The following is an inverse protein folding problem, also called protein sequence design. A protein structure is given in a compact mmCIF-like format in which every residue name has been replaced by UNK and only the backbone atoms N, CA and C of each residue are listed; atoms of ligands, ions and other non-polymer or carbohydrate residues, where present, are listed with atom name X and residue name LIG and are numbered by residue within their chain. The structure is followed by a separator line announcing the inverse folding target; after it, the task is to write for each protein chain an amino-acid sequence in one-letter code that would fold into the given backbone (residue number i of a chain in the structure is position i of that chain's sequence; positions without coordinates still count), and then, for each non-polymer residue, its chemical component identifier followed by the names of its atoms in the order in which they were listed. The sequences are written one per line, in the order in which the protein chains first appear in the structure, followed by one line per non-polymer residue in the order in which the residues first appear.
data_IF_927326951649
#
_entry.id   IF_927326951649
#
_cell.length_a   1.000
_cell.length_b   1.000
_cell.length_c   1.000
_cell.angle_alpha   90.00
_cell.angle_beta   90.00
_cell.angle_gamma   90.00
#
_symmetry.space_group_name_H-M   'P 1'
#
loop_
_entity.id
_entity.type
_entity.pdbx_description
1 polymer ?
#
# COMPACT_ATOMS: atom_id res chain seq x y z
N UNK A 1 -19.03 9.68 -15.11
CA UNK A 1 -18.02 9.36 -15.06
C UNK A 1 -17.55 8.05 -14.09
N UNK A 2 -15.92 8.49 -14.59
CA UNK A 2 -16.04 6.85 -13.78
C UNK A 2 -13.81 6.82 -13.25
N UNK A 3 -14.33 7.74 -12.92
CA UNK A 3 -12.58 8.01 -12.60
C UNK A 3 -11.87 7.20 -11.56
N UNK A 4 -12.82 6.99 -10.44
CA UNK A 4 -12.90 5.73 -9.76
C UNK A 4 -12.28 4.76 -10.39
N UNK A 5 -13.12 4.17 -11.58
CA UNK A 5 -12.15 3.14 -12.13
C UNK A 5 -10.82 3.00 -11.92
N UNK A 6 -9.82 4.20 -12.55
CA UNK A 6 -8.68 4.40 -12.77
C UNK A 6 -7.82 3.94 -11.39
N UNK A 7 -8.92 4.15 -10.33
CA UNK A 7 -7.67 3.92 -9.19
C UNK A 7 -7.25 2.42 -8.35
N UNK A 8 -8.63 1.93 -9.35
CA UNK A 8 -8.49 0.40 -8.93
C UNK A 8 -7.37 -0.53 -9.34
N UNK A 9 -6.74 -0.03 -10.35
CA UNK A 9 -5.81 -0.39 -10.91
C UNK A 9 -4.38 0.20 -10.88
N UNK A 10 -4.00 0.82 -9.71
CA UNK A 10 -2.87 1.23 -8.85
C UNK A 10 -2.13 0.08 -8.76
N UNK A 11 -0.69 -0.09 -9.18
CA UNK A 11 0.33 -0.93 -8.98
C UNK A 11 0.21 -0.92 -7.29
N UNK A 12 0.93 -2.04 -6.99
CA UNK A 12 0.91 -1.90 -5.47
C UNK A 12 1.54 -1.68 -4.71
N UNK A 13 2.73 -1.08 -5.43
CA UNK A 13 3.63 0.27 -4.90
C UNK A 13 3.34 1.15 -4.52
N UNK A 14 2.54 1.90 -5.69
CA UNK A 14 1.95 3.32 -5.40
C UNK A 14 0.42 3.30 -4.87
N UNK A 15 0.29 1.85 -4.21
CA UNK A 15 -1.32 1.81 -3.92
C UNK A 15 -1.10 2.38 -1.99
N UNK A 16 0.60 1.48 -1.51
CA UNK A 16 1.16 2.06 -0.28
C UNK A 16 1.44 3.43 -0.10
N UNK A 17 2.20 4.06 -0.87
CA UNK A 17 2.53 5.27 -1.40
C UNK A 17 0.94 6.14 -1.02
N UNK A 18 -0.07 5.64 -1.26
CA UNK A 18 -1.13 6.48 -1.67
C UNK A 18 -1.84 6.38 0.03
N UNK A 19 -1.64 5.13 0.49
CA UNK A 19 -2.11 5.08 1.89
C UNK A 19 -1.18 5.57 3.16
N UNK A 20 -0.25 5.80 2.62
CA UNK A 20 0.83 6.31 3.72
C UNK A 20 0.50 7.90 3.42
N UNK A 21 0.74 8.30 1.95
CA UNK A 21 0.12 10.04 1.99
C UNK A 21 -0.83 10.49 2.73
N UNK A 22 -1.85 9.62 2.71
CA UNK A 22 -3.42 10.22 3.38
C UNK A 22 -3.67 9.57 4.62
N UNK A 23 -2.86 8.97 5.18
CA UNK A 23 -2.48 8.59 6.63
C UNK A 23 -1.35 9.92 7.24
N UNK A 24 -1.03 10.26 6.78
CA UNK A 24 -0.26 11.40 6.82
C UNK A 24 0.90 11.03 8.33
N UNK A 25 0.78 9.48 8.25
CA UNK A 25 1.81 8.90 9.51
C UNK A 25 2.21 7.46 9.06
N UNK A 26 3.33 7.00 9.98
CA UNK A 26 3.37 5.48 9.89
C UNK A 26 2.16 4.32 9.87
N UNK A 27 2.38 3.68 8.77
CA UNK A 27 1.31 2.29 9.22
C UNK A 27 1.65 1.09 9.52
N UNK A 28 1.18 0.18 10.01
CA UNK A 28 1.88 -1.03 9.98
C UNK A 28 1.24 -1.93 8.86
N UNK A 29 1.94 -2.86 8.19
CA UNK A 29 1.33 -3.29 7.21
C UNK A 29 0.55 -4.00 7.13
N UNK A 30 -0.14 -4.86 8.20
CA UNK A 30 -1.51 -4.95 7.64
C UNK A 30 -2.35 -3.71 7.83
N UNK A 31 -2.25 -2.64 8.11
CA UNK A 31 -3.26 -1.57 8.43
C UNK A 31 -3.29 -1.21 6.95
N UNK A 32 -1.91 -1.23 6.05
CA UNK A 32 -2.16 -0.82 5.03
C UNK A 32 -2.81 -1.50 3.69
N UNK A 33 -2.25 -3.00 4.22
CA UNK A 33 -3.09 -3.90 3.38
C UNK A 33 -4.51 -4.50 3.62
N UNK A 34 -4.70 -3.83 4.85
CA UNK A 34 -6.47 -3.70 4.91
C UNK A 34 -6.96 -2.49 3.89
N UNK A 35 -6.14 -1.09 4.00
CA UNK A 35 -7.04 -0.11 3.29
C UNK A 35 -6.80 -0.34 1.82
N UNK A 36 -5.95 -0.86 1.60
CA UNK A 36 -5.65 -1.22 0.26
C UNK A 36 -7.13 -2.21 -0.58
N UNK A 37 -7.02 -3.14 0.25
CA UNK A 37 -8.47 -4.23 0.02
C UNK A 37 -9.36 -3.29 0.03
N UNK A 38 -9.87 -2.80 1.17
CA UNK A 38 -11.15 -1.62 1.59
C UNK A 38 -11.64 -0.93 0.31
N UNK A 39 -10.57 -0.15 0.08
CA UNK A 39 -10.74 1.24 -1.15
C UNK A 39 -10.54 0.19 -2.74
N UNK A 40 -9.92 -0.62 -2.61
CA UNK A 40 -9.62 -1.52 -3.79
C UNK A 40 -8.47 -0.64 -4.63
N UNK A 41 -7.99 0.09 -4.18
CA UNK A 41 -6.51 0.19 -4.70
C UNK A 41 -5.66 -0.62 -5.71
N UNK A 42 -5.30 -2.01 -5.36
CA UNK A 42 -4.45 -2.42 -6.43
C UNK A 42 -5.52 -3.83 -6.14
N UNK A 43 -5.33 -4.12 -7.25
CA UNK A 43 -6.47 -5.56 -7.31
C UNK A 43 -4.81 -6.76 -7.41
N UNK A 44 -4.80 -7.91 -7.28
CA UNK A 44 -4.05 -8.95 -7.20
C UNK A 44 -4.80 -9.55 -8.83
N UNK A 45 -3.59 -10.23 -9.56
CA UNK A 45 -4.16 -11.14 -10.65
C UNK A 45 -5.02 -12.32 -10.49
N UNK A 46 -4.46 -12.53 -9.13
CA UNK A 46 -4.83 -14.00 -8.89
C UNK A 46 -6.18 -13.72 -8.28
N UNK A 47 -6.55 -12.54 -7.88
CA UNK A 47 -8.28 -12.37 -7.21
C UNK A 47 -7.98 -12.30 -5.51
N UNK A 48 -7.02 -12.66 -5.58
CA UNK A 48 -6.96 -12.70 -3.92
C UNK A 48 -6.53 -11.16 -3.18
N UNK A 49 -7.07 -11.13 -2.21
CA UNK A 49 -6.62 -9.99 -1.67
C UNK A 49 -5.47 -9.65 -0.95
N UNK A 50 -4.82 -8.42 -1.09
CA UNK A 50 -3.67 -8.10 -0.67
C UNK A 50 -3.33 -8.54 0.56
N UNK A 51 -2.15 -9.07 0.73
CA UNK A 51 -1.62 -9.82 2.58
C UNK A 51 -0.76 -8.30 2.93
N UNK A 52 -0.55 -8.57 4.53
CA UNK A 52 0.80 -7.64 4.98
C UNK A 52 1.97 -8.20 4.75
N UNK A 53 1.86 -9.77 4.40
CA UNK A 53 3.30 -10.13 3.74
C UNK A 53 3.63 -9.80 2.38
N UNK A 54 2.82 -9.28 1.59
CA UNK A 54 3.06 -8.75 0.37
C UNK A 54 3.29 -7.28 0.55
N UNK A 55 2.08 -6.59 1.25
CA UNK A 55 3.22 -4.75 1.39
C UNK A 55 4.42 -5.14 2.02
N UNK A 56 4.66 -5.78 3.38
CA UNK A 56 6.01 -6.01 3.79
C UNK A 56 7.24 -6.09 2.85
N UNK A 57 6.81 -6.99 1.93
CA UNK A 57 7.60 -7.56 0.48
C UNK A 57 8.23 -6.52 0.08
N UNK A 58 6.56 -5.97 -0.80
CA UNK A 58 7.33 -4.70 -1.28
C UNK A 58 7.93 -3.12 -0.92
N UNK A 59 7.61 -2.92 0.51
CA UNK A 59 8.36 -3.00 0.87
C UNK A 59 9.82 -2.47 1.29
N UNK A 60 9.92 -3.55 1.73
CA UNK A 60 11.59 -4.25 2.02
C UNK A 60 12.22 -4.16 0.62
N UNK A 61 11.95 -3.90 -0.56
CA UNK A 61 12.31 -4.16 -2.00
C UNK A 61 12.39 -2.70 -2.07
N UNK A 62 12.02 -1.65 -1.78
CA UNK A 62 11.65 -0.29 -2.35
C UNK A 62 12.20 0.58 -1.18
N UNK A 63 13.53 0.22 -0.61
CA UNK A 63 13.67 1.18 0.51
C UNK A 63 13.99 2.71 -0.06
N UNK A 64 13.97 2.79 -1.02
CA UNK A 64 14.68 4.25 -1.38
C UNK A 64 13.64 5.06 -1.36
N UNK A 65 12.17 4.45 -1.15
CA UNK A 65 10.49 5.12 -0.85
C UNK A 65 10.30 4.98 0.26
N UNK A 66 11.04 3.85 1.06
CA UNK A 66 9.91 3.79 2.06
C UNK A 66 11.19 3.73 3.36
N UNK A 67 10.08 3.72 4.87
CA UNK A 67 11.11 3.73 5.99
C UNK A 67 10.50 3.10 6.66
N UNK A 68 11.47 1.79 7.71
CA UNK A 68 10.45 1.07 8.78
C UNK A 68 11.08 1.61 10.28
N UNK A 69 10.39 1.64 10.76
CA UNK A 69 10.82 2.39 12.22
C UNK A 69 9.47 1.58 12.98
N UNK A 70 10.43 1.06 14.15
CA UNK A 70 9.46 0.14 14.88
C UNK A 70 8.26 -0.63 14.75
N UNK A 71 8.58 -1.17 13.30
CA UNK A 71 7.12 -2.08 12.73
C UNK A 71 6.07 -1.07 12.23
N UNK A 72 6.88 0.04 12.05
CA UNK A 72 6.01 0.76 10.77
C UNK A 72 6.57 1.40 9.88
N UNK A 73 5.80 1.35 8.76
CA UNK A 73 5.97 1.94 7.00
C UNK A 73 5.87 3.06 6.92
N UNK A 74 6.69 4.34 6.63
CA UNK A 74 6.58 5.24 6.70
C UNK A 74 7.43 5.56 5.52
N UNK A 75 6.27 7.18 4.59
CA UNK A 75 7.33 7.73 3.28
C UNK A 75 8.98 7.89 3.63
N UNK A 76 9.96 7.79 2.52
CA UNK A 76 11.06 8.50 2.54
C UNK A 76 10.93 9.88 2.32
N UNK A 77 11.26 10.42 3.00
CA UNK A 77 10.96 12.33 2.42
C UNK A 77 11.83 13.01 2.80
#
# INVERSE_FOLDING_TARGET
MNIIVYFCHMKIEEAIVYCLATSNRGMRSEQIADMINRQRLHLRKDGQPVSAKQVFYVVTHALHTFCLAEGRIMLMM
#
